data_IF_321949138003
#
_entry.id   IF_321949138003
#
_cell.length_a   1.000
_cell.length_b   1.000
_cell.length_c   1.000
_cell.angle_alpha   90.00
_cell.angle_beta   90.00
_cell.angle_gamma   90.00
#
_symmetry.space_group_name_H-M   'P 1'
#
loop_
_entity.id
_entity.type
_entity.pdbx_description
1 polymer ?
#
# COMPACT_ATOMS: atom_id res chain seq x y z
N UNK A 1 -11.01 60.41 -52.15
CA UNK A 1 -9.60 59.61 -51.77
C UNK A 1 -10.17 58.62 -50.71
N UNK A 2 -10.82 57.55 -51.30
CA UNK A 2 -11.16 56.33 -50.38
C UNK A 2 -10.07 55.54 -50.20
N UNK A 3 -9.26 54.95 -48.86
CA UNK A 3 -8.58 54.50 -48.68
C UNK A 3 -9.40 53.11 -47.79
N UNK A 4 -8.98 51.83 -48.20
CA UNK A 4 -9.25 50.87 -48.12
C UNK A 4 -8.69 50.10 -47.04
N UNK A 5 -8.85 49.89 -45.92
CA UNK A 5 -8.20 49.11 -45.06
C UNK A 5 -8.52 47.66 -45.41
N UNK A 6 -7.59 46.80 -45.39
CA UNK A 6 -7.76 45.57 -45.50
C UNK A 6 -7.41 45.03 -43.38
N UNK A 7 -8.51 43.89 -43.33
CA UNK A 7 -8.27 43.60 -42.00
C UNK A 7 -7.67 42.46 -42.34
N UNK A 8 -6.76 41.88 -41.71
CA UNK A 8 -6.22 41.10 -41.42
C UNK A 8 -6.61 39.81 -41.04
N UNK A 9 -7.20 38.48 -41.26
CA UNK A 9 -7.76 37.59 -41.07
C UNK A 9 -6.59 37.02 -39.99
N UNK A 10 -6.51 36.93 -38.30
CA UNK A 10 -5.31 35.99 -37.98
C UNK A 10 -6.65 34.63 -37.85
N UNK A 11 -5.75 33.22 -38.31
CA UNK A 11 -6.13 32.20 -37.94
C UNK A 11 -5.93 32.04 -36.47
N UNK A 12 -6.98 31.30 -36.19
CA UNK A 12 -7.09 30.80 -34.17
C UNK A 12 -5.86 29.98 -34.60
N UNK A 13 -5.05 29.92 -33.19
CA UNK A 13 -3.75 29.32 -33.30
C UNK A 13 -4.51 27.63 -33.08
N UNK A 14 -3.90 26.70 -33.79
CA UNK A 14 -3.53 25.43 -34.00
C UNK A 14 -3.41 24.62 -32.96
N UNK A 15 -3.32 24.84 -31.95
CA UNK A 15 -3.07 24.46 -30.49
C UNK A 15 -4.17 23.50 -29.56
N UNK A 16 -4.86 23.33 -30.21
CA UNK A 16 -6.58 22.73 -29.28
C UNK A 16 -6.77 21.50 -29.82
N UNK A 17 -6.64 21.07 -30.40
CA UNK A 17 -6.67 19.27 -30.83
C UNK A 17 -5.82 18.22 -30.34
N UNK A 18 -5.06 18.21 -28.88
CA UNK A 18 -3.97 17.40 -28.55
C UNK A 18 -4.80 17.26 -27.26
N UNK A 19 -5.27 15.48 -27.07
CA UNK A 19 -5.91 15.03 -25.66
C UNK A 19 -7.32 15.17 -25.62
N UNK A 20 -8.38 14.70 -26.35
CA UNK A 20 -9.38 14.07 -26.16
C UNK A 20 -8.58 12.62 -26.03
N UNK A 21 -7.48 12.12 -25.32
CA UNK A 21 -7.40 10.87 -24.67
C UNK A 21 -8.57 9.94 -23.98
N UNK A 22 -9.09 9.10 -24.93
CA UNK A 22 -10.45 9.15 -23.52
C UNK A 22 -10.20 9.26 -22.02
N UNK A 23 -11.03 9.36 -21.63
CA UNK A 23 -10.92 9.28 -19.73
C UNK A 23 -11.14 8.13 -19.48
N UNK A 24 -10.09 7.14 -18.87
CA UNK A 24 -10.52 6.47 -18.16
C UNK A 24 -11.61 6.29 -17.24
N UNK A 25 -12.35 4.84 -17.32
CA UNK A 25 -13.14 4.81 -16.66
C UNK A 25 -12.65 4.22 -15.01
N UNK A 26 -13.30 4.63 -13.63
CA UNK A 26 -12.58 4.20 -13.07
C UNK A 26 -12.18 2.25 -12.55
N UNK A 27 -13.23 1.92 -13.62
CA UNK A 27 -12.66 0.06 -13.39
C UNK A 27 -11.58 0.14 -14.08
N UNK A 28 -11.09 1.03 -15.39
CA UNK A 28 -10.20 0.76 -15.99
C UNK A 28 -8.59 1.48 -15.25
N UNK A 29 -8.51 2.52 -14.53
CA UNK A 29 -7.81 2.96 -13.53
C UNK A 29 -7.42 1.92 -12.65
N UNK A 30 -8.30 1.20 -11.98
CA UNK A 30 -7.73 0.02 -11.40
C UNK A 30 -7.14 -0.77 -11.72
N UNK A 31 -7.85 -1.68 -12.84
CA UNK A 31 -7.09 -2.51 -13.81
C UNK A 31 -5.67 -2.04 -14.00
N UNK A 32 -5.26 -0.86 -14.82
CA UNK A 32 -4.02 -0.54 -15.14
C UNK A 32 -3.32 -0.30 -13.64
N UNK A 33 -3.57 0.10 -12.62
CA UNK A 33 -2.99 -0.12 -11.30
C UNK A 33 -2.44 -1.47 -11.21
N UNK A 34 -3.60 -2.26 -11.22
CA UNK A 34 -3.36 -4.22 -10.78
C UNK A 34 -2.13 -4.24 -11.74
N UNK A 35 -2.38 -3.97 -13.35
CA UNK A 35 -1.24 -4.56 -14.64
C UNK A 35 0.13 -3.65 -13.94
N UNK A 36 0.19 -2.26 -13.50
CA UNK A 36 1.42 -1.80 -13.07
C UNK A 36 1.90 -2.58 -12.39
N UNK A 37 1.50 -3.31 -11.22
CA UNK A 37 2.31 -3.76 -10.76
C UNK A 37 2.82 -5.30 -10.73
N UNK A 38 2.00 -5.74 -11.49
CA UNK A 38 2.20 -6.84 -12.80
C UNK A 38 1.50 -8.39 -11.70
N UNK A 39 1.67 -9.55 -12.60
CA UNK A 39 0.44 -10.45 -12.01
C UNK A 39 0.94 -11.27 -10.23
N UNK A 40 0.02 -11.12 -9.47
CA UNK A 40 0.07 -11.00 -8.44
C UNK A 40 0.11 -12.73 -7.98
N UNK A 41 -0.62 -13.27 -8.61
CA UNK A 41 -1.04 -14.75 -8.93
C UNK A 41 0.34 -15.39 -8.94
N UNK A 42 1.30 -14.97 -9.82
CA UNK A 42 3.00 -15.66 -9.98
C UNK A 42 3.35 -16.07 -8.66
N UNK A 43 3.11 -14.61 -7.81
CA UNK A 43 4.18 -14.70 -6.42
C UNK A 43 3.54 -15.10 -5.10
N UNK A 44 4.11 -16.45 -4.93
CA UNK A 44 3.58 -17.07 -3.43
C UNK A 44 4.21 -16.49 -2.31
N UNK A 45 5.54 -15.91 -2.14
CA UNK A 45 6.23 -15.62 -1.34
C UNK A 45 6.92 -14.09 -1.42
N UNK A 46 6.79 -12.95 -0.35
CA UNK A 46 7.76 -11.92 -0.12
C UNK A 46 8.23 -11.99 0.80
N UNK A 47 9.72 -11.81 1.10
CA UNK A 47 10.51 -11.33 1.85
C UNK A 47 10.93 -9.76 1.73
N UNK A 48 11.09 -8.78 2.84
CA UNK A 48 11.19 -7.69 2.48
C UNK A 48 12.15 -7.25 3.97
N UNK A 49 13.12 -6.56 3.90
CA UNK A 49 13.82 -6.03 4.96
C UNK A 49 14.25 -4.64 4.48
N UNK A 50 14.60 -3.84 5.28
CA UNK A 50 14.55 -2.49 5.55
C UNK A 50 14.31 -1.82 7.02
N UNK A 51 14.35 -0.48 6.50
CA UNK A 51 13.98 0.52 7.79
C UNK A 51 13.01 1.10 8.14
N UNK A 52 12.56 1.57 9.24
CA UNK A 52 11.46 2.38 9.83
C UNK A 52 11.76 3.64 10.34
N UNK A 53 11.40 4.94 10.14
CA UNK A 53 12.05 6.33 10.46
C UNK A 53 10.83 6.56 11.25
N UNK A 54 10.38 7.03 12.47
CA UNK A 54 9.05 7.86 13.04
C UNK A 54 9.64 8.73 14.20
N UNK A 55 8.49 9.42 14.70
CA UNK A 55 8.36 10.18 15.84
C UNK A 55 9.38 9.07 17.27
N UNK A 56 9.31 7.75 17.39
CA UNK A 56 10.11 7.08 18.12
C UNK A 56 11.43 7.00 17.67
N UNK A 57 11.94 7.15 16.79
CA UNK A 57 13.08 7.17 15.88
C UNK A 57 13.27 6.08 14.81
N UNK A 58 14.76 5.57 14.60
CA UNK A 58 14.50 4.15 13.68
C UNK A 58 14.83 3.01 14.21
N UNK A 59 14.24 2.47 13.23
CA UNK A 59 14.24 0.52 13.70
C UNK A 59 14.29 -0.19 12.03
N UNK A 60 14.99 -1.66 12.81
CA UNK A 60 14.58 -2.25 11.61
C UNK A 60 13.59 -2.84 11.39
N UNK A 61 13.30 -3.69 10.34
CA UNK A 61 11.71 -4.28 9.45
C UNK A 61 12.22 -5.55 8.84
N UNK A 62 11.76 -6.33 9.12
CA UNK A 62 11.57 -7.51 8.29
C UNK A 62 9.93 -8.04 8.61
N UNK A 63 10.33 -8.22 7.23
CA UNK A 63 8.42 -8.66 6.58
C UNK A 63 8.30 -10.33 5.99
N UNK A 64 7.40 -11.29 6.15
CA UNK A 64 7.73 -12.50 5.75
C UNK A 64 5.78 -12.63 5.46
N UNK A 65 6.20 -12.96 3.97
CA UNK A 65 4.73 -13.08 3.35
C UNK A 65 4.40 -14.11 2.57
N UNK A 66 3.34 -15.23 2.69
CA UNK A 66 3.09 -16.15 2.07
C UNK A 66 1.58 -15.94 1.78
N UNK A 67 1.27 -15.83 0.48
CA UNK A 67 -0.42 -15.76 -0.33
C UNK A 67 -0.77 -17.30 -0.95
N UNK A 68 0.21 -18.07 -0.42
CA UNK A 68 -0.08 -19.68 -0.16
C UNK A 68 -1.31 -19.98 1.05
N UNK A 69 -2.04 -21.12 0.49
CA UNK A 69 -2.90 -20.86 1.85
C UNK A 69 -2.35 -21.95 2.57
N UNK A 70 -2.65 -22.12 3.75
CA UNK A 70 -3.24 -20.74 4.38
C UNK A 70 -2.09 -19.28 4.88
N UNK A 71 -3.16 -18.72 4.46
CA UNK A 71 -2.28 -17.46 4.00
C UNK A 71 -1.74 -17.02 5.49
N UNK A 72 -0.28 -16.28 5.15
CA UNK A 72 1.06 -16.55 6.44
C UNK A 72 1.53 -15.21 6.42
N UNK A 73 1.56 -14.36 7.13
CA UNK A 73 2.32 -12.85 7.28
C UNK A 73 3.16 -13.08 9.15
N UNK A 74 3.94 -12.86 8.75
CA UNK A 74 5.07 -11.98 10.06
C UNK A 74 5.67 -10.70 10.00
N UNK A 75 5.76 -9.76 10.72
CA UNK A 75 6.38 -8.99 10.71
C UNK A 75 7.14 -9.07 12.28
N UNK A 76 8.54 -8.93 11.62
CA UNK A 76 9.38 -8.29 12.99
C UNK A 76 9.85 -6.57 12.66
N UNK A 77 10.07 -6.25 13.98
CA UNK A 77 10.17 -4.23 13.86
C UNK A 77 11.37 -4.58 15.22
N UNK A 78 12.26 -4.59 14.79
CA UNK A 78 13.69 -4.21 15.91
C UNK A 78 14.14 -3.06 16.12
N UNK A 79 13.55 -1.83 17.73
CA UNK A 79 13.39 -1.13 17.79
C UNK A 79 15.38 -0.88 17.96
N UNK A 80 15.34 0.89 18.34
CA UNK A 80 16.92 1.15 18.66
C UNK A 80 17.73 0.74 19.73
N UNK A 81 16.50 0.50 20.37
CA UNK A 81 17.08 -0.41 21.79
C UNK A 81 17.48 -1.66 21.89
N UNK A 82 16.89 -2.34 20.66
CA UNK A 82 17.31 -3.73 20.61
C UNK A 82 15.89 -4.48 20.84
N UNK A 83 14.94 -3.93 21.60
CA UNK A 83 13.62 -4.61 21.54
C UNK A 83 13.42 -5.20 20.15
N UNK A 84 12.26 -6.06 20.15
CA UNK A 84 11.88 -6.74 19.32
C UNK A 84 10.05 -6.70 19.51
N UNK A 85 9.19 -6.10 18.53
CA UNK A 85 7.80 -5.61 18.29
C UNK A 85 8.25 -7.23 17.19
N UNK A 86 6.97 -7.95 17.30
CA UNK A 86 6.98 -8.97 16.39
C UNK A 86 5.06 -9.30 16.15
N UNK A 87 4.85 -9.29 15.17
CA UNK A 87 3.14 -9.90 14.75
C UNK A 87 3.69 -10.93 14.06
N UNK A 88 2.42 -11.66 13.80
CA UNK A 88 2.68 -13.01 12.56
C UNK A 88 1.44 -13.76 13.33
N UNK A 89 1.25 -14.43 11.72
CA UNK A 89 0.49 -15.39 11.83
C UNK A 89 0.37 -16.68 10.85
N UNK A 90 1.07 -17.34 11.11
CA UNK A 90 0.89 -18.71 10.83
C UNK A 90 0.01 -19.64 9.36
N UNK A 91 -1.39 -18.99 9.65
CA UNK A 91 -2.30 -19.77 9.17
C UNK A 91 -3.54 -20.56 10.47
N UNK A 92 -2.94 -20.96 11.40
CA UNK A 92 -3.64 -21.39 12.51
C UNK A 92 -3.54 -20.35 13.61
N UNK A 93 -2.41 -20.08 13.52
CA UNK A 93 -2.08 -19.28 15.47
C UNK A 93 -1.63 -17.86 14.69
N UNK A 94 -2.75 -17.15 15.45
CA UNK A 94 -1.77 -15.71 15.44
C UNK A 94 -1.52 -14.69 16.65
N UNK A 95 -0.47 -13.78 16.53
CA UNK A 95 0.78 -13.28 17.67
C UNK A 95 0.83 -11.96 17.70
N UNK A 96 0.86 -11.53 18.60
CA UNK A 96 1.65 -10.17 19.19
C UNK A 96 2.85 -10.42 19.87
N UNK A 97 4.01 -9.91 19.71
CA UNK A 97 5.34 -10.17 21.17
C UNK A 97 5.38 -8.72 21.31
N UNK A 98 4.98 -7.84 22.32
CA UNK A 98 5.08 -6.54 22.82
C UNK A 98 6.34 -6.19 23.36
N UNK A 99 6.86 -4.83 23.04
CA UNK A 99 8.12 -4.37 23.36
C UNK A 99 8.45 -4.37 24.38
N UNK A 100 7.58 -4.13 25.54
CA UNK A 100 8.01 -3.77 27.00
C UNK A 100 8.51 -5.38 28.06
N UNK A 101 7.38 -6.72 27.65
CA UNK A 101 7.43 -7.29 28.72
C UNK A 101 7.96 -8.53 27.84
N UNK A 102 8.05 -9.09 26.33
CA UNK A 102 8.70 -9.99 25.61
C UNK A 102 7.49 -11.03 25.80
N UNK A 103 6.29 -10.67 26.27
CA UNK A 103 4.75 -11.23 26.39
C UNK A 103 4.07 -11.65 25.08
N UNK A 104 3.76 -12.70 25.19
CA UNK A 104 3.27 -13.17 23.39
C UNK A 104 1.73 -12.84 23.94
N UNK A 105 1.11 -12.45 22.84
CA UNK A 105 -0.68 -12.36 23.21
C UNK A 105 -1.03 -13.22 21.88
N UNK A 106 -1.96 -14.15 21.94
CA UNK A 106 -2.60 -14.49 20.64
C UNK A 106 -3.43 -13.59 20.30
N UNK A 107 -3.62 -13.57 18.71
CA UNK A 107 -4.34 -12.61 18.54
C UNK A 107 -5.56 -13.33 17.40
N UNK A 108 -6.11 -13.01 16.45
CA UNK A 108 -7.33 -13.28 15.23
C UNK A 108 -5.93 -13.19 13.79
N UNK A 109 -5.72 -14.33 13.30
CA UNK A 109 -5.43 -14.49 11.81
C UNK A 109 -5.66 -13.58 11.28
N UNK A 110 -6.78 -12.96 10.54
CA UNK A 110 -7.46 -11.90 10.09
C UNK A 110 -7.48 -10.63 10.24
N UNK A 111 -7.21 -10.10 11.36
CA UNK A 111 -6.52 -9.27 11.93
C UNK A 111 -5.24 -8.89 11.84
N UNK A 112 -4.25 -10.01 11.85
CA UNK A 112 -3.05 -9.56 11.46
C UNK A 112 -2.49 -9.27 10.07
N UNK A 113 -3.40 -10.37 9.42
CA UNK A 113 -3.13 -10.06 8.07
C UNK A 113 -3.41 -8.64 7.23
N UNK A 114 -4.85 -7.93 7.88
CA UNK A 114 -5.28 -6.90 7.64
C UNK A 114 -4.30 -5.92 7.87
N UNK A 115 -3.54 -6.24 9.54
CA UNK A 115 -2.67 -4.95 9.35
C UNK A 115 -1.40 -4.73 8.01
N UNK A 116 -0.57 -6.32 7.90
CA UNK A 116 -0.07 -6.13 7.20
C UNK A 116 -0.20 -5.77 5.57
N UNK A 117 -1.68 -6.10 5.37
CA UNK A 117 -1.90 -5.42 4.20
C UNK A 117 -1.83 -3.95 3.73
N UNK A 118 -1.44 -3.37 5.00
CA UNK A 118 -1.04 -2.04 4.68
C UNK A 118 0.47 -1.80 4.37
N UNK A 119 1.62 -2.79 4.66
CA UNK A 119 2.92 -2.83 4.85
C UNK A 119 2.99 -3.66 3.42
N UNK A 120 2.43 -3.99 3.10
CA UNK A 120 2.73 -5.14 1.58
C UNK A 120 2.23 -4.76 0.54
N UNK A 121 3.04 -4.07 -0.14
CA UNK A 121 2.62 -3.29 -1.84
C UNK A 121 1.31 -4.12 -2.79
N UNK A 122 2.32 -4.62 -2.63
CA UNK A 122 1.26 -6.23 -3.87
C UNK A 122 0.18 -6.37 -3.15
N UNK A 123 -0.41 -6.61 -1.86
CA UNK A 123 -1.32 -6.76 -0.95
C UNK A 123 -2.43 -5.80 -1.04
N UNK A 124 -1.49 -4.28 -0.92
CA UNK A 124 -2.59 -3.06 -0.56
C UNK A 124 -3.49 -2.67 -2.11
N UNK A 125 -2.08 -3.02 -3.19
CA UNK A 125 -3.23 -3.02 -4.27
C UNK A 125 -4.52 -3.86 -4.68
N UNK A 126 -4.21 -4.68 -4.91
CA UNK A 126 -5.24 -5.86 -4.35
C UNK A 126 -5.89 -5.68 -3.22
N UNK A 127 -6.31 -5.02 -1.77
CA UNK A 127 -6.77 -5.39 -0.87
C UNK A 127 -7.69 -3.97 -1.43
N UNK A 128 -7.31 -2.95 -2.10
CA UNK A 128 -7.87 -1.99 -2.60
C UNK A 128 -8.87 -2.03 -3.15
N UNK A 129 -8.64 -3.27 -4.21
CA UNK A 129 -9.58 -3.38 -5.56
C UNK A 129 -10.77 -4.28 -4.59
N UNK A 130 -10.36 -4.85 -3.34
CA UNK A 130 -11.66 -5.48 -2.48
C UNK A 130 -12.45 -4.84 -2.07
N UNK A 131 -11.93 -4.14 -1.01
CA UNK A 131 -12.13 -3.44 0.15
C UNK A 131 -13.10 -2.07 -0.48
N UNK A 132 -12.88 -1.50 -1.43
CA UNK A 132 -13.55 -0.55 -2.33
C UNK A 132 -14.55 -1.32 -3.21
N UNK A 133 -15.28 -1.60 -3.53
CA UNK A 133 -15.87 -1.94 -4.31
C UNK A 133 -16.53 -1.04 -4.85
N UNK A 134 -17.09 0.36 -4.41
CA UNK A 134 -17.97 1.63 -5.07
C UNK A 134 -16.63 2.12 -5.17
N UNK A 135 -16.40 2.77 -6.52
CA UNK A 135 -15.45 3.50 -7.20
C UNK A 135 -16.12 4.84 -8.11
N UNK A 136 -15.41 6.37 -8.01
CA UNK A 136 -16.12 6.85 -8.95
C UNK A 136 -14.99 7.94 -9.36
N UNK A 137 -14.76 8.25 -10.55
CA UNK A 137 -13.66 9.22 -11.23
C UNK A 137 -13.41 10.58 -10.21
N UNK A 138 -12.79 10.66 -9.82
CA UNK A 138 -12.19 12.51 -9.31
C UNK A 138 -11.62 13.20 -10.32
N UNK A 139 -11.53 14.31 -9.86
CA UNK A 139 -10.72 15.17 -10.89
C UNK A 139 -9.60 14.57 -11.58
N UNK A 140 -9.10 15.30 -12.88
CA UNK A 140 -7.49 14.69 -13.03
C UNK A 140 -6.83 16.28 -12.40
N UNK A 141 -5.67 15.87 -11.84
CA UNK A 141 -4.80 16.94 -11.49
C UNK A 141 -3.25 16.61 -11.35
N UNK A 142 -2.77 17.47 -11.31
CA UNK A 142 -1.08 17.31 -11.54
C UNK A 142 -0.41 17.06 -9.70
N UNK A 143 0.06 16.16 -9.77
CA UNK A 143 1.06 16.11 -8.54
C UNK A 143 2.83 15.99 -8.55
N UNK A 144 3.44 16.78 -8.07
CA UNK A 144 4.88 16.38 -8.27
C UNK A 144 5.24 16.49 -9.85
N UNK A 145 4.73 17.32 -10.64
CA UNK A 145 4.79 16.91 -11.82
C UNK A 145 4.41 16.27 -12.84
N UNK A 146 3.61 15.19 -12.24
CA UNK A 146 2.43 13.80 -12.60
C UNK A 146 1.17 13.98 -12.70
N UNK A 147 1.34 13.77 -14.14
CA UNK A 147 -0.45 13.86 -14.21
C UNK A 147 -1.21 12.53 -13.70
N UNK A 148 -2.50 12.66 -12.90
CA UNK A 148 -2.93 11.73 -11.91
C UNK A 148 -4.24 11.85 -12.04
N UNK A 149 -4.72 10.48 -11.98
CA UNK A 149 -5.86 10.17 -12.27
C UNK A 149 -6.45 9.75 -10.64
N UNK A 150 -7.35 10.37 -9.97
CA UNK A 150 -7.81 10.21 -8.62
C UNK A 150 -9.00 9.54 -8.70
N UNK A 151 -9.07 8.19 -8.31
CA UNK A 151 -10.67 7.64 -7.47
C UNK A 151 -10.62 7.83 -6.38
N UNK A 152 -11.99 8.36 -6.24
CA UNK A 152 -12.77 8.38 -4.76
C UNK A 152 -13.41 6.93 -4.65
N UNK A 153 -13.24 6.35 -3.41
CA UNK A 153 -13.42 5.12 -2.78
C UNK A 153 -14.02 5.17 -1.45
N UNK A 154 -14.99 4.01 -1.90
CA UNK A 154 -15.99 3.97 -0.93
C UNK A 154 -15.97 2.61 -0.23
N UNK A 155 -15.54 1.58 1.06
CA UNK A 155 -15.93 0.50 1.18
C UNK A 155 -17.10 0.05 1.27
N UNK A 156 -17.27 -1.51 1.80
CA UNK A 156 -19.16 -1.18 2.26
C UNK A 156 -19.40 -1.04 3.26
N UNK A 157 -18.62 -0.36 4.19
CA UNK A 157 -19.63 -0.23 5.90
C UNK A 157 -19.55 1.56 5.67
N UNK A 158 -19.16 2.57 3.95
CA UNK A 158 -19.17 3.48 4.07
C UNK A 158 -18.03 4.45 4.37
N UNK A 159 -16.90 4.36 4.45
CA UNK A 159 -15.65 4.13 4.62
C UNK A 159 -15.15 4.96 3.61
N UNK A 160 -15.13 6.35 3.54
CA UNK A 160 -13.83 6.87 2.36
C UNK A 160 -12.83 6.79 2.25
N UNK A 161 -12.46 6.38 1.04
CA UNK A 161 -11.04 6.99 0.54
C UNK A 161 -10.89 7.88 -0.74
N UNK A 162 -9.79 8.55 -0.83
CA UNK A 162 -9.05 8.83 -2.40
C UNK A 162 -8.19 8.53 -2.95
N UNK A 163 -7.61 7.43 -3.71
CA UNK A 163 -6.23 7.29 -4.52
C UNK A 163 -6.16 8.22 -6.03
N UNK A 164 -4.68 8.57 -5.49
CA UNK A 164 -4.21 9.11 -7.10
C UNK A 164 -2.78 8.49 -7.31
N UNK A 165 -3.12 7.68 -8.01
CA UNK A 165 -2.82 6.43 -9.64
C UNK A 165 -1.72 7.90 -10.36
N UNK A 166 -0.42 7.90 -10.83
CA UNK A 166 0.77 8.07 -11.87
C UNK A 166 -0.56 7.72 -13.63
N UNK A 167 -1.33 8.25 -14.14
CA UNK A 167 -1.92 8.38 -15.40
C UNK A 167 -1.21 7.53 -16.84
N UNK A 168 0.17 7.77 -16.18
CA UNK A 168 0.78 7.03 -17.69
C UNK A 168 1.12 5.80 -17.08
N UNK A 169 1.92 5.51 -15.47
CA UNK A 169 2.43 4.18 -15.01
C UNK A 169 1.13 3.40 -14.55
N UNK A 170 0.65 3.75 -14.06
CA UNK A 170 -0.44 3.25 -13.44
C UNK A 170 0.02 2.92 -11.89
N UNK A 171 0.89 3.18 -11.47
CA UNK A 171 1.17 3.09 -10.12
C UNK A 171 0.20 4.48 -9.13
N UNK A 172 0.34 3.94 -7.60
CA UNK A 172 -0.51 4.26 -6.76
C UNK A 172 0.67 5.10 -6.22
N UNK A 173 0.34 6.58 -6.16
CA UNK A 173 1.45 7.74 -5.89
C UNK A 173 0.75 7.46 -4.14
N UNK A 174 -0.33 8.13 -3.90
CA UNK A 174 -0.84 7.92 -2.67
C UNK A 174 -2.49 7.92 -2.58
N UNK A 175 -2.49 7.45 -1.03
CA UNK A 175 -3.88 7.08 -0.64
C UNK A 175 -4.09 7.85 0.55
N UNK A 176 -5.80 8.52 0.70
CA UNK A 176 -6.02 9.29 1.97
C UNK A 176 -7.12 8.45 2.42
N UNK A 177 -6.80 7.96 3.86
CA UNK A 177 -8.64 7.41 4.48
C UNK A 177 -8.75 9.05 5.15
N UNK A 178 -10.52 8.50 5.25
CA UNK A 178 -11.67 9.61 6.26
C UNK A 178 -11.18 8.53 7.47
N UNK A 179 -11.04 9.27 8.75
CA UNK A 179 -11.28 8.79 10.09
C UNK A 179 -12.72 8.26 10.28
N UNK A 180 -13.44 7.40 10.91
CA UNK A 180 -14.72 7.35 10.65
C UNK A 180 -15.15 8.44 12.52
N UNK A 181 -14.12 8.83 12.61
CA UNK A 181 -14.52 9.46 14.00
C UNK A 181 -14.72 11.01 13.46
N UNK A 182 -15.42 11.83 14.07
CA UNK A 182 -15.57 13.14 13.62
C UNK A 182 -14.75 14.68 13.65
N UNK A 183 -13.90 14.61 12.72
CA UNK A 183 -12.54 16.05 13.68
C UNK A 183 -11.19 15.21 13.87
N UNK A 184 -11.04 13.52 13.46
CA UNK A 184 -10.18 12.87 13.19
C UNK A 184 -9.32 13.79 11.73
N UNK A 185 -8.13 13.65 11.88
CA UNK A 185 -7.07 13.76 10.63
C UNK A 185 -7.12 12.43 10.34
N UNK A 186 -7.06 13.42 8.46
CA UNK A 186 -6.83 11.77 7.47
C UNK A 186 -5.63 10.98 7.52
N UNK A 187 -5.56 10.13 7.45
CA UNK A 187 -4.55 8.84 7.25
C UNK A 187 -3.84 9.01 5.84
N UNK A 188 -2.78 9.50 5.99
CA UNK A 188 -2.03 9.62 4.66
C UNK A 188 -0.88 8.73 4.31
N UNK A 189 -1.01 7.71 3.27
CA UNK A 189 -0.10 6.63 2.92
C UNK A 189 0.50 7.22 1.36
N UNK A 190 1.51 7.56 1.40
CA UNK A 190 1.97 7.89 0.07
C UNK A 190 3.27 7.16 -0.61
N UNK A 191 3.42 6.84 -1.72
CA UNK A 191 4.76 5.72 -2.32
C UNK A 191 5.62 6.79 -3.23
N UNK A 192 7.24 7.02 -2.56
CA UNK A 192 7.96 7.78 -3.16
C UNK A 192 9.12 7.00 -3.52
N UNK A 193 8.75 5.63 -3.61
CA UNK A 193 10.06 4.92 -4.80
C UNK A 193 9.69 3.40 -4.82
N UNK A 194 9.80 2.67 -6.12
CA UNK A 194 9.41 1.57 -6.89
C UNK A 194 10.31 0.83 -7.47
N UNK A 195 10.73 -0.45 -6.83
CA UNK A 195 11.67 -1.66 -7.81
C UNK A 195 10.95 -2.62 -8.40
N UNK A 196 11.53 -3.14 -9.15
CA UNK A 196 11.26 -4.66 -10.19
C UNK A 196 12.19 -5.81 -9.68
N UNK A 197 11.16 -6.56 -9.10
CA UNK A 197 11.30 -7.60 -8.68
C UNK A 197 11.10 -9.01 -9.42
N UNK A 198 11.39 -10.05 -10.27
CA UNK A 198 11.10 -10.66 -10.94
C UNK A 198 9.66 -9.87 -12.08
N UNK A 199 8.67 -10.38 -11.85
CA UNK A 199 7.71 -9.61 -12.52
C UNK A 199 6.74 -8.85 -11.90
N UNK A 200 6.75 -8.35 -10.28
CA UNK A 200 6.51 -7.43 -9.93
C UNK A 200 7.02 -6.06 -9.35
N UNK A 201 6.64 -5.08 -9.65
CA UNK A 201 6.77 -3.38 -9.16
C UNK A 201 6.44 -3.38 -8.03
N UNK A 202 7.05 -3.54 -6.94
CA UNK A 202 6.85 -3.32 -5.54
C UNK A 202 7.15 -1.88 -4.68
N UNK A 203 6.40 -1.52 -4.36
CA UNK A 203 7.23 -0.31 -3.28
C UNK A 203 8.21 -0.59 -2.59
N UNK A 204 9.51 0.26 -2.42
CA UNK A 204 10.73 0.44 -1.62
C UNK A 204 10.85 1.29 -0.47
N UNK A 205 9.82 2.55 -0.99
CA UNK A 205 10.26 3.31 0.12
C UNK A 205 8.28 4.18 0.07
N UNK A 206 7.70 3.89 1.37
CA UNK A 206 6.53 4.07 1.35
C UNK A 206 6.46 5.29 2.84
N UNK A 207 5.50 6.48 2.77
CA UNK A 207 5.21 7.24 4.04
C UNK A 207 4.48 7.11 4.22
N UNK A 208 3.37 7.19 6.08
CA UNK A 208 2.33 7.19 6.31
C UNK A 208 2.58 8.64 6.99
N UNK A 209 1.33 8.91 7.14
CA UNK A 209 0.67 10.30 7.86
C UNK A 209 -0.17 10.23 8.73
N UNK A 210 -0.30 10.51 9.76
CA UNK A 210 -1.56 11.13 10.50
C UNK A 210 -1.70 11.65 11.22
N UNK A 211 -2.15 13.11 11.44
CA UNK A 211 -1.93 14.24 12.09
C UNK A 211 -0.68 14.68 12.05
N UNK A 212 0.54 15.25 12.92
CA UNK A 212 1.58 15.23 12.89
C UNK A 212 3.07 14.32 13.15
N UNK A 213 2.10 13.16 12.99
CA UNK A 213 3.01 11.83 13.13
C UNK A 213 3.23 11.46 11.30
N UNK A 214 4.54 11.07 11.24
CA UNK A 214 5.08 10.80 10.12
C UNK A 214 5.85 9.50 10.43
N UNK A 215 5.84 8.50 9.52
CA UNK A 215 6.28 7.38 9.93
C UNK A 215 7.20 7.12 8.31
N UNK A 216 8.10 6.95 7.99
CA UNK A 216 8.80 6.06 6.49
C UNK A 216 9.10 4.88 6.85
N UNK A 217 8.92 4.18 5.30
CA UNK A 217 9.24 2.84 5.49
C UNK A 217 10.06 2.53 4.80
N UNK A 218 11.98 2.23 4.46
CA UNK A 218 12.64 2.19 3.54
C UNK A 218 12.75 0.53 3.25
N UNK A 219 12.26 -0.21 2.46
CA UNK A 219 13.08 -1.51 2.10
C UNK A 219 14.05 -1.37 1.04
N UNK A 220 15.34 -2.06 1.48
CA UNK A 220 16.17 -2.17 0.96
C UNK A 220 16.68 -3.49 0.48
N UNK A 221 16.25 -4.70 1.05
CA UNK A 221 16.02 -5.77 -0.15
C UNK A 221 14.90 -6.09 -0.30
N UNK A 222 14.47 -6.65 -1.10
CA UNK A 222 13.01 -7.62 -1.50
C UNK A 222 13.55 -8.48 -1.95
N UNK A 223 12.93 -9.73 -2.08
CA UNK A 223 12.85 -11.08 -2.43
C UNK A 223 11.53 -11.69 -2.48
N UNK A 224 11.47 -12.27 -3.32
CA UNK A 224 10.36 -13.05 -3.72
C UNK A 224 10.79 -14.80 -4.07
N UNK A 225 11.42 -14.98 -3.65
CA UNK A 225 11.96 -16.73 -3.42
C UNK A 225 11.24 -17.75 -2.67
N UNK A 226 11.17 -18.56 -2.35
CA UNK A 226 10.46 -19.46 -1.32
C UNK A 226 11.25 -19.06 -0.34
N UNK A 227 10.28 -19.09 1.15
CA UNK A 227 10.40 -18.87 2.07
C UNK A 227 10.35 -20.07 3.08
N UNK A 228 11.38 -21.00 3.52
CA UNK A 228 10.69 -21.64 4.78
C UNK A 228 9.59 -22.13 5.58
N UNK A 229 9.00 -22.92 5.68
CA UNK A 229 7.94 -23.19 6.63
C UNK A 229 8.51 -22.49 8.01
N UNK A 230 9.39 -23.22 8.38
CA UNK A 230 9.75 -22.97 9.85
C UNK A 230 10.74 -21.36 10.21
N UNK A 231 10.66 -20.29 9.01
CA UNK A 231 10.59 -18.98 9.35
C UNK A 231 9.18 -18.43 9.80
N UNK A 232 8.32 -19.31 9.49
CA UNK A 232 6.63 -18.92 9.97
C UNK A 232 6.08 -19.25 11.18
N UNK A 233 6.98 -20.06 11.72
CA UNK A 233 6.81 -20.43 13.67
C UNK A 233 6.56 -19.46 14.08
N UNK A 234 5.00 -20.31 15.33
CA UNK A 234 5.03 -19.41 15.73
C UNK A 234 6.23 -19.54 16.67
N UNK A 235 6.16 -18.71 18.00
CA UNK A 235 7.01 -18.42 18.88
C UNK A 235 6.84 -19.77 20.02
N UNK A 236 7.44 -20.27 20.64
CA UNK A 236 7.58 -21.69 21.46
C UNK A 236 6.43 -21.63 22.76
N UNK A 237 6.35 -20.18 23.18
CA UNK A 237 5.18 -20.10 24.23
C UNK A 237 4.11 -20.76 23.53
N UNK A 238 3.63 -20.47 22.49
CA UNK A 238 2.39 -20.60 21.65
C UNK A 238 2.40 -22.28 20.85
N UNK A 239 3.49 -22.35 20.84
CA UNK A 239 3.69 -23.96 20.27
C UNK A 239 3.45 -25.19 20.96
N UNK A 240 3.09 -24.71 22.46
CA UNK A 240 2.93 -25.93 23.35
C UNK A 240 1.78 -26.46 23.16
N UNK A 241 1.22 -27.60 22.69
CA UNK A 241 -0.59 -28.06 22.94
C UNK A 241 -0.99 -27.55 24.19
N UNK A 242 -2.06 -27.37 24.35
CA UNK A 242 -3.26 -26.95 25.03
C UNK A 242 -3.39 -28.24 25.42
N UNK A 243 -3.20 -28.75 26.37
CA UNK A 243 -3.49 -29.94 26.98
C UNK A 243 -5.15 -30.21 27.21
N UNK A 244 -5.85 -30.63 26.32
CA UNK A 244 -7.64 -31.05 26.30
C UNK A 244 -7.75 -31.37 27.37
N UNK A 245 -7.18 -31.86 28.50
CA UNK A 245 -7.31 -32.24 30.04
C UNK A 245 -7.22 -32.15 31.10
N UNK A 246 -6.90 -30.58 31.31
CA UNK A 246 -6.70 -29.96 32.44
C UNK A 246 -7.82 -29.20 33.27
#
# INVERSE_FOLDING_TARGET
MLATTMGAHADPPADSVEAAASARSASQVMQHAVDAVGPASSVKFVRAEGTIEGPDGRSTIELLSSTAKPTRLIIRQRLADGRLLETGCNGDVAWMRGPRDDTVQPLECSAVIATGAGLLPTRMMFALADRFPIRRMGPREMRDGKACERLELEDRDGAQASAWFDAASGRLLEIRTQDRKPGAPPSILRIEAWTTVGQLTLPTTISARKGDAVTRSTFTHISVDPIPDADFAPPKELAKPVDPGA
#
